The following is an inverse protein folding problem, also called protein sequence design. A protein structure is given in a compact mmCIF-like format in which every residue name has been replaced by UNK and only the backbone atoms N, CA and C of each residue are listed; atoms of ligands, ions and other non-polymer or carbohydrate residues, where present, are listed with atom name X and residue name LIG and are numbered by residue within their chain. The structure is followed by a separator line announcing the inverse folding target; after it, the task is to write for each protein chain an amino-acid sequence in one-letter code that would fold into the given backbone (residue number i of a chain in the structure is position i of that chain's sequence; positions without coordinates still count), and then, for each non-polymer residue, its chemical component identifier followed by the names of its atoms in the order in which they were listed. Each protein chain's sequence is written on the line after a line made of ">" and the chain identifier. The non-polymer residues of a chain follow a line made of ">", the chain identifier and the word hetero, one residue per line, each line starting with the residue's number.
data_IF_816891394001
#
_entry.id   IF_816891394001
#
_cell.length_a   1.000
_cell.length_b   1.000
_cell.length_c   1.000
_cell.angle_alpha   90.00
_cell.angle_beta   90.00
_cell.angle_gamma   90.00
#
_symmetry.space_group_name_H-M   'P 1'
#
loop_
_entity.id
_entity.type
_entity.pdbx_description
1 polymer ?
#
# COMPACT_ATOMS: atom_id res chain seq x y z
N UNK A 1 -15.92 -5.13 -3.77
CA UNK A 1 -14.50 -4.72 -2.90
C UNK A 1 -13.62 -3.53 -3.68
N UNK A 2 -13.13 -2.84 -3.50
CA UNK A 2 -11.39 -1.80 -3.42
C UNK A 2 -10.36 -2.43 -3.20
N UNK A 3 -10.26 -3.70 -2.77
CA UNK A 3 -8.94 -4.25 -2.40
C UNK A 3 -8.33 -4.85 -3.31
N UNK A 4 -8.88 -5.05 -4.66
CA UNK A 4 -8.46 -5.36 -5.41
C UNK A 4 -6.95 -4.33 -6.48
N UNK A 5 -7.76 -3.10 -6.43
CA UNK A 5 -7.26 -1.92 -6.43
C UNK A 5 -5.81 -1.55 -5.51
N UNK A 6 -6.69 -2.01 -4.29
CA UNK A 6 -5.03 -1.62 -3.28
C UNK A 6 -4.11 -2.44 -3.64
N UNK A 7 -4.18 -4.12 -3.99
CA UNK A 7 -3.48 -5.01 -3.79
C UNK A 7 -2.96 -4.54 -5.43
N UNK A 8 -3.04 -4.41 -6.22
CA UNK A 8 -2.58 -3.71 -7.57
C UNK A 8 -1.54 -2.67 -6.91
N UNK A 9 -1.42 -1.43 -6.38
CA UNK A 9 -0.78 -0.51 -5.93
C UNK A 9 0.29 -1.04 -5.07
N UNK A 10 -0.36 -1.87 -3.79
CA UNK A 10 0.85 -2.24 -2.79
C UNK A 10 2.06 -3.41 -3.70
N UNK A 11 1.37 -4.24 -5.06
CA UNK A 11 2.41 -4.63 -6.27
C UNK A 11 2.87 -3.45 -6.59
N UNK A 12 2.72 -2.34 -7.17
CA UNK A 12 3.51 -1.13 -7.79
C UNK A 12 4.05 -0.31 -7.11
N UNK A 13 4.39 -0.21 -5.59
CA UNK A 13 4.85 0.33 -4.90
C UNK A 13 6.18 -0.58 -3.70
N UNK A 14 6.07 -2.25 -3.68
CA UNK A 14 7.03 -2.91 -3.14
C UNK A 14 7.48 -3.96 -4.23
N UNK A 15 7.03 -4.01 -4.93
CA UNK A 15 7.26 -4.98 -5.88
C UNK A 15 6.77 -6.86 -6.15
N UNK A 16 6.51 -6.82 -4.46
CA UNK A 16 5.70 -7.73 -4.32
C UNK A 16 4.77 -8.94 -5.38
N UNK A 17 4.93 -10.21 -5.48
CA UNK A 17 4.11 -11.17 -6.03
C UNK A 17 2.73 -11.04 -5.23
N UNK A 18 1.99 -11.69 -6.49
CA UNK A 18 -0.09 -11.15 -6.26
C UNK A 18 -0.01 -11.95 -4.72
N UNK A 19 0.40 -13.07 -4.44
CA UNK A 19 0.13 -13.72 -3.01
C UNK A 19 0.71 -12.76 -1.70
N UNK A 20 1.86 -12.58 -1.77
CA UNK A 20 2.46 -11.74 -0.94
C UNK A 20 1.68 -10.11 -0.61
N UNK A 21 1.54 -9.66 -1.63
CA UNK A 21 0.74 -8.17 -2.17
C UNK A 21 -1.22 -8.51 -1.22
N UNK A 22 -1.60 -9.68 -1.40
CA UNK A 22 -2.77 -10.15 -1.02
C UNK A 22 -2.64 -10.44 0.77
N UNK A 23 -1.67 -11.20 0.56
CA UNK A 23 -1.40 -11.10 2.38
C UNK A 23 -0.96 -10.06 2.75
N UNK A 24 -0.34 -9.47 2.12
CA UNK A 24 0.14 -7.48 3.24
C UNK A 24 -1.20 -6.60 3.34
N UNK A 25 -2.20 -6.46 3.03
CA UNK A 25 -3.58 -6.05 2.48
C UNK A 25 -4.39 -7.05 3.09
N UNK A 26 -4.50 -8.01 3.27
CA UNK A 26 -5.38 -8.60 4.18
C UNK A 26 -5.01 -9.05 5.49
N UNK A 27 -3.39 -8.99 5.50
CA UNK A 27 -3.02 -8.53 7.17
C UNK A 27 -2.72 -7.41 7.36
N UNK A 28 -3.19 -6.11 7.39
CA UNK A 28 -3.32 -4.87 7.75
C UNK A 28 -3.96 -4.85 9.31
N UNK A 29 -2.96 -4.09 10.10
CA UNK A 29 -2.07 -3.20 9.70
C UNK A 29 -0.59 -3.49 9.50
N UNK A 30 -0.49 -3.27 8.77
CA UNK A 30 1.54 -3.79 8.42
C UNK A 30 2.00 -2.66 7.69
N UNK A 31 3.58 -2.80 7.53
CA UNK A 31 4.16 -1.42 6.48
C UNK A 31 4.10 -2.19 5.26
N UNK A 32 3.73 -1.10 4.61
CA UNK A 32 3.73 -1.19 3.26
C UNK A 32 5.26 -0.53 2.56
N UNK A 33 5.42 0.44 3.08
CA UNK A 33 6.96 1.14 2.50
C UNK A 33 7.59 1.63 4.02
N UNK A 34 8.95 1.38 4.26
CA UNK A 34 9.60 2.39 5.53
C UNK A 34 11.00 3.31 4.78
N UNK A 35 11.02 3.92 5.64
CA UNK A 35 12.19 4.95 4.77
C UNK A 35 12.00 5.69 3.77
N UNK A 36 11.21 5.80 3.53
CA UNK A 36 10.35 6.96 2.33
C UNK A 36 10.78 8.31 3.28
N UNK A 37 11.03 9.36 2.12
CA UNK A 37 11.17 10.79 2.19
C UNK A 37 9.31 11.03 2.23
N UNK A 38 9.49 12.21 3.03
CA UNK A 38 8.10 12.61 3.18
C UNK A 38 7.46 12.73 2.54
N UNK A 39 7.56 13.64 1.10
CA UNK A 39 7.20 13.72 -0.06
C UNK A 39 7.18 12.11 -1.04
N UNK A 40 7.55 11.46 -0.76
CA UNK A 40 7.74 10.24 -1.23
C UNK A 40 6.46 8.99 -0.62
N UNK A 41 6.22 9.61 1.34
CA UNK A 41 5.42 9.15 1.77
C UNK A 41 3.70 9.21 1.66
N UNK A 42 3.52 10.96 1.56
CA UNK A 42 2.76 11.27 1.39
C UNK A 42 1.64 11.14 -0.05
N UNK A 43 2.63 11.27 -1.48
CA UNK A 43 2.13 10.66 -2.55
C UNK A 43 1.77 9.09 -2.66
N UNK A 44 2.64 8.06 -2.13
CA UNK A 44 1.93 6.66 -1.73
C UNK A 44 0.54 6.84 -0.57
N UNK A 45 0.71 7.66 0.12
CA UNK A 45 -0.75 7.84 0.78
C UNK A 45 -1.88 8.15 0.22
N UNK A 46 -1.85 9.18 -1.04
CA UNK A 46 -2.85 9.65 -1.69
C UNK A 46 -2.92 8.66 -3.02
N UNK A 47 -1.91 7.50 -2.90
CA UNK A 47 -2.18 6.89 -4.20
C UNK A 47 -3.09 5.47 -3.87
N UNK A 48 -2.42 4.82 -2.49
CA UNK A 48 -3.29 4.17 -1.98
C UNK A 48 -4.39 4.53 -1.53
N UNK A 49 -5.29 5.97 -0.85
CA UNK A 49 -6.57 6.13 -0.43
C UNK A 49 -7.21 6.27 -1.48
N UNK A 50 -6.83 6.78 -2.86
CA UNK A 50 -7.59 6.79 -3.64
C UNK A 50 -7.88 4.80 -4.24
N UNK A 51 -7.07 4.57 -4.08
CA UNK A 51 -7.11 2.65 -4.40
C UNK A 51 -8.36 2.04 -3.39
N UNK A 52 -8.83 3.29 -2.14
CA UNK A 52 -9.44 2.44 -1.07
C UNK A 52 -8.97 2.03 -0.50
N UNK A 53 -7.41 1.96 0.28
CA UNK A 53 -7.32 1.45 2.04
C UNK A 53 -7.33 3.07 2.23
N UNK A 54 -6.73 2.36 3.32
CA UNK A 54 -6.69 3.32 4.67
C UNK A 54 -4.73 3.35 5.28
N UNK A 55 -4.65 4.60 5.14
CA UNK A 55 -2.81 4.53 5.22
C UNK A 55 -2.80 5.67 6.41
N UNK A 56 -1.76 5.16 7.30
CA UNK A 56 -1.52 5.99 8.16
C UNK A 56 0.22 6.19 8.23
N UNK A 57 1.15 7.87 8.16
CA UNK A 57 2.32 7.31 7.89
C UNK A 57 2.67 7.74 9.47
N UNK A 58 3.43 6.99 9.51
CA UNK A 58 4.48 7.37 10.93
C UNK A 58 6.11 7.38 10.67
#
# INVERSE_FOLDING_TARGET
>A
DKKIEVIKEVRAITGLGLKQAKDLVEGAPKPVKEGVAKDEAEKLKAQLEKAGAKVELK
#
